data_IF_406423386611
#
_entry.id   IF_406423386611
#
_cell.length_a   1.000
_cell.length_b   1.000
_cell.length_c   1.000
_cell.angle_alpha   90.00
_cell.angle_beta   90.00
_cell.angle_gamma   90.00
#
_symmetry.space_group_name_H-M   'P 1'
#
loop_
_entity.id
_entity.type
_entity.pdbx_description
1 polymer ?
#
# COMPACT_ATOMS: atom_id res chain seq x y z
N UNK A 1 -19.40 17.24 41.80
CA UNK A 1 -18.02 16.01 41.41
C UNK A 1 -19.01 15.28 40.89
N UNK A 2 -19.70 14.32 40.34
CA UNK A 2 -20.67 13.13 39.76
C UNK A 2 -21.52 13.46 38.96
N UNK A 3 -21.89 14.65 38.41
CA UNK A 3 -22.42 15.54 37.06
C UNK A 3 -21.28 15.81 35.76
N UNK A 4 -19.87 16.06 36.37
CA UNK A 4 -19.46 15.63 35.58
C UNK A 4 -18.71 14.55 34.37
N UNK A 5 -19.10 13.48 35.44
CA UNK A 5 -18.97 12.40 34.95
C UNK A 5 -20.06 11.58 34.17
N UNK A 6 -21.04 12.12 34.60
CA UNK A 6 -22.59 12.02 33.82
C UNK A 6 -22.25 12.42 32.27
N UNK A 7 -21.64 13.86 31.96
CA UNK A 7 -21.62 14.68 31.23
C UNK A 7 -20.48 14.10 29.94
N UNK A 8 -19.78 13.61 30.62
CA UNK A 8 -18.61 12.81 29.85
C UNK A 8 -18.79 11.71 28.97
N UNK A 9 -19.61 10.83 29.56
CA UNK A 9 -20.35 9.70 29.17
C UNK A 9 -21.70 9.80 28.15
N UNK A 10 -21.91 10.91 28.28
CA UNK A 10 -23.38 11.23 27.31
C UNK A 10 -22.48 11.76 25.74
N UNK A 11 -21.47 12.62 25.92
CA UNK A 11 -20.92 12.88 24.92
C UNK A 11 -20.02 11.96 24.08
N UNK A 12 -19.44 11.06 25.31
CA UNK A 12 -18.53 9.80 24.86
C UNK A 12 -19.65 9.13 24.14
N UNK A 13 -20.54 8.95 24.18
CA UNK A 13 -21.78 7.74 23.53
C UNK A 13 -22.33 8.37 22.52
N UNK A 14 -22.71 10.12 22.41
CA UNK A 14 -22.81 10.21 21.17
C UNK A 14 -21.97 10.52 20.11
N UNK A 15 -20.78 10.98 20.43
CA UNK A 15 -19.56 10.70 19.54
C UNK A 15 -19.64 9.55 18.66
N UNK A 16 -19.42 7.65 19.88
CA UNK A 16 -19.74 6.94 19.03
C UNK A 16 -20.98 6.29 18.09
N UNK A 17 -22.06 7.01 18.48
CA UNK A 17 -23.03 7.01 17.86
C UNK A 17 -22.68 7.74 16.52
N UNK A 18 -22.32 8.59 16.19
CA UNK A 18 -21.61 9.71 15.23
C UNK A 18 -20.62 8.85 14.58
N UNK A 19 -19.53 8.22 15.01
CA UNK A 19 -18.48 7.24 14.34
C UNK A 19 -18.93 5.95 13.50
N UNK A 20 -20.16 5.38 14.70
CA UNK A 20 -21.08 3.95 13.57
C UNK A 20 -21.56 4.57 12.37
N UNK A 21 -21.03 5.42 11.97
CA UNK A 21 -22.13 5.84 10.40
C UNK A 21 -20.46 6.29 9.57
N UNK A 22 -19.36 6.28 10.12
CA UNK A 22 -17.91 6.53 8.96
C UNK A 22 -17.77 5.00 9.13
N UNK A 23 -17.75 5.04 7.53
CA UNK A 23 -17.31 3.85 6.69
C UNK A 23 -15.59 3.58 7.81
N UNK A 24 -15.72 2.22 7.94
CA UNK A 24 -14.41 1.94 8.66
C UNK A 24 -13.57 1.21 8.15
N UNK A 25 -12.30 2.37 7.30
CA UNK A 25 -11.42 1.91 6.80
C UNK A 25 -10.45 1.50 7.07
N UNK A 26 -10.29 -0.22 7.27
CA UNK A 26 -8.94 -1.22 7.62
C UNK A 26 -7.45 -0.58 7.92
N UNK A 27 -7.28 -0.82 9.01
CA UNK A 27 -6.37 0.29 9.97
C UNK A 27 -5.21 -0.27 8.78
N UNK A 28 -5.00 -1.77 8.11
CA UNK A 28 -3.95 -1.91 7.33
C UNK A 28 -3.68 -0.52 6.21
N UNK A 29 -5.01 -0.29 5.38
CA UNK A 29 -5.62 0.33 4.37
C UNK A 29 -4.46 2.00 4.63
N UNK A 30 -4.99 2.29 5.66
CA UNK A 30 -4.66 3.73 6.45
C UNK A 30 -3.41 3.54 6.85
N UNK A 31 -2.70 2.62 6.96
CA UNK A 31 -1.55 3.06 7.19
C UNK A 31 -0.37 2.88 6.18
N UNK A 32 -1.00 1.83 4.97
CA UNK A 32 -0.55 1.79 3.61
C UNK A 32 -0.60 3.12 3.18
N UNK A 33 -1.49 3.92 2.98
CA UNK A 33 -2.07 5.32 2.22
C UNK A 33 -1.11 6.61 3.12
N UNK A 34 -0.87 6.75 4.62
CA UNK A 34 -0.19 7.58 5.12
C UNK A 34 1.38 7.11 4.87
N UNK A 35 1.93 6.08 4.48
CA UNK A 35 3.39 5.58 4.27
C UNK A 35 3.15 6.16 2.59
N UNK A 36 2.55 5.45 1.90
CA UNK A 36 2.58 6.29 0.11
C UNK A 36 2.64 8.13 -0.15
N UNK A 37 1.52 8.65 1.04
CA UNK A 37 1.46 9.81 1.12
C UNK A 37 2.67 10.31 1.18
N UNK A 38 3.42 9.91 2.53
CA UNK A 38 4.57 10.78 3.01
C UNK A 38 5.81 10.54 1.66
N UNK A 39 6.19 9.41 1.36
CA UNK A 39 7.16 8.85 0.68
C UNK A 39 6.94 10.21 -0.92
N UNK A 40 5.35 9.91 -1.13
CA UNK A 40 5.60 10.52 -2.38
C UNK A 40 5.33 12.33 -2.14
N UNK A 41 5.29 13.00 -1.13
CA UNK A 41 5.37 13.99 -0.33
C UNK A 41 7.38 14.10 -0.74
N UNK A 42 7.93 13.42 -0.14
CA UNK A 42 9.40 13.03 0.21
C UNK A 42 9.91 13.08 -1.10
N UNK A 43 9.56 12.47 -2.24
CA UNK A 43 10.14 11.95 -3.61
C UNK A 43 10.83 10.66 -2.99
N UNK A 44 10.79 9.87 -2.33
CA UNK A 44 11.47 8.84 -2.18
C UNK A 44 10.62 7.75 -2.60
N UNK A 45 11.57 6.81 -3.76
CA UNK A 45 11.45 5.78 -4.52
C UNK A 45 10.85 4.36 -3.37
N UNK A 46 9.68 3.77 -4.32
CA UNK A 46 9.69 2.87 -3.21
C UNK A 46 8.27 1.84 -4.22
N UNK A 47 8.40 0.50 -3.68
CA UNK A 47 7.78 -0.80 -4.36
C UNK A 47 7.15 -1.09 -3.55
N UNK A 48 5.69 -1.47 -3.48
CA UNK A 48 5.45 -2.16 -2.46
C UNK A 48 4.01 -3.36 -2.99
N UNK A 49 4.54 -4.38 -2.79
CA UNK A 49 3.53 -5.18 -3.68
C UNK A 49 2.69 -5.91 -2.61
N UNK A 50 0.98 -6.38 -2.91
CA UNK A 50 -0.07 -6.47 -2.04
C UNK A 50 -0.28 -8.19 -2.78
N UNK A 51 -0.21 -8.93 -1.76
CA UNK A 51 0.22 -10.03 -2.41
C UNK A 51 -1.73 -10.60 -2.33
N UNK A 52 -2.52 -11.22 -3.07
CA UNK A 52 -3.84 -11.77 -3.12
C UNK A 52 -3.69 -13.04 -3.35
N UNK A 53 -4.47 -13.63 -4.35
CA UNK A 53 -4.50 -15.06 -4.13
C UNK A 53 -3.08 -16.06 -4.64
N UNK A 54 -2.60 -15.04 -5.51
CA UNK A 54 -1.55 -15.83 -6.12
C UNK A 54 -0.50 -15.66 -4.61
N UNK A 55 0.22 -16.81 -5.13
CA UNK A 55 1.44 -16.78 -3.60
C UNK A 55 2.57 -16.26 -4.40
N UNK A 56 3.18 -14.87 -3.38
CA UNK A 56 4.41 -14.40 -3.73
C UNK A 56 6.01 -15.19 -3.10
N UNK A 57 5.85 -16.58 -2.60
CA UNK A 57 6.78 -17.04 -1.69
C UNK A 57 7.77 -17.36 -2.03
N UNK A 58 8.18 -17.45 -3.53
CA UNK A 58 9.41 -17.39 -4.44
C UNK A 58 10.58 -16.08 -4.47
N UNK A 59 9.40 -14.81 -4.71
CA UNK A 59 9.83 -13.61 -4.15
C UNK A 59 10.00 -13.23 -2.98
N UNK A 60 9.03 -13.34 -1.87
CA UNK A 60 9.51 -13.14 -0.56
C UNK A 60 11.07 -13.73 -0.11
N UNK A 61 11.48 -14.86 -0.32
CA UNK A 61 12.60 -15.59 0.02
C UNK A 61 14.17 -15.25 -0.72
N UNK A 62 13.55 -14.33 -1.78
CA UNK A 62 14.77 -13.38 -2.36
C UNK A 62 14.98 -12.14 -1.35
N UNK A 63 14.24 -11.81 -0.74
CA UNK A 63 14.64 -10.69 -0.19
C UNK A 63 14.75 -10.93 1.96
N UNK A 64 14.89 -9.86 2.51
CA UNK A 64 15.10 -10.21 3.66
C UNK A 64 13.94 -10.23 4.67
N UNK A 65 13.23 -11.69 5.53
CA UNK A 65 12.26 -11.26 6.14
C UNK A 65 11.83 -10.45 7.09
N UNK A 66 10.47 -10.27 7.24
CA UNK A 66 10.35 -8.64 8.56
C UNK A 66 9.08 -9.54 8.90
N UNK A 67 8.31 -10.31 8.71
CA UNK A 67 6.91 -10.79 9.45
C UNK A 67 6.72 -10.07 9.95
N UNK A 68 6.32 -8.72 9.99
CA UNK A 68 6.04 -7.73 11.11
C UNK A 68 4.69 -6.93 10.47
N UNK A 69 3.84 -6.30 11.41
CA UNK A 69 2.63 -5.76 11.57
C UNK A 69 2.64 -4.17 10.29
N UNK A 70 2.16 -4.10 9.62
CA UNK A 70 1.86 -2.74 8.90
C UNK A 70 1.99 -2.37 9.25
N UNK A 71 2.89 -0.83 9.25
CA UNK A 71 2.41 0.53 10.13
C UNK A 71 3.44 1.32 8.74
N UNK A 72 2.93 2.81 9.08
CA UNK A 72 3.22 3.95 8.26
C UNK A 72 4.77 4.05 8.58
N UNK A 73 4.80 3.81 9.71
CA UNK A 73 6.55 4.11 10.06
C UNK A 73 7.54 3.39 9.33
N UNK A 74 6.92 1.25 9.68
CA UNK A 74 8.01 0.45 9.24
C UNK A 74 8.24 0.79 7.72
N UNK A 75 6.84 1.12 7.15
CA UNK A 75 7.22 1.20 4.90
C UNK A 75 8.00 2.31 5.16
N UNK A 76 7.83 3.52 6.09
CA UNK A 76 8.77 4.57 5.31
C UNK A 76 10.05 4.38 5.94
N UNK A 77 10.44 3.88 6.94
CA UNK A 77 11.74 3.05 7.20
C UNK A 77 12.44 2.70 6.19
N UNK A 78 11.93 1.71 6.11
CA UNK A 78 12.12 0.51 5.02
C UNK A 78 12.76 1.51 3.88
N UNK A 79 11.87 2.52 3.10
CA UNK A 79 12.31 2.78 1.94
C UNK A 79 13.51 4.17 2.06
N UNK A 80 14.01 4.68 3.57
CA UNK A 80 15.00 5.80 3.27
C UNK A 80 16.09 5.31 2.49
N UNK A 81 16.52 6.69 1.50
CA UNK A 81 17.34 5.82 0.83
C UNK A 81 18.79 5.65 1.36
N UNK A 82 19.62 4.78 0.98
CA UNK A 82 21.22 4.20 1.55
C UNK A 82 21.32 3.47 2.47
N UNK A 83 19.76 2.80 2.75
CA UNK A 83 19.72 1.57 3.55
C UNK A 83 19.77 0.51 3.54
N UNK A 84 20.45 -0.89 4.10
CA UNK A 84 20.16 -2.22 3.51
C UNK A 84 18.78 -2.46 2.97
N UNK A 85 17.44 -1.86 3.27
CA UNK A 85 16.28 -2.60 2.94
C UNK A 85 15.47 -1.76 1.80
N UNK A 86 16.20 -0.50 1.49
CA UNK A 86 15.34 0.24 0.55
C UNK A 86 15.40 0.04 -1.06
N UNK A 87 16.04 -1.02 -1.16
CA UNK A 87 16.47 -1.52 -2.62
C UNK A 87 15.53 -2.82 -3.19
N UNK A 88 14.58 -2.46 -3.88
CA UNK A 88 14.29 -3.89 -4.40
C UNK A 88 12.37 -3.58 -3.83
N UNK A 89 11.44 -4.35 -3.41
CA UNK A 89 10.28 -4.45 -3.16
C UNK A 89 9.88 -5.17 -1.68
N UNK A 90 9.19 -4.23 -1.02
CA UNK A 90 8.44 -4.83 0.39
C UNK A 90 6.93 -5.39 -0.20
N UNK A 91 6.76 -6.60 0.02
CA UNK A 91 6.05 -7.73 0.21
C UNK A 91 5.12 -8.25 1.64
N UNK A 92 3.50 -7.36 1.26
CA UNK A 92 2.68 -7.05 2.14
C UNK A 92 1.62 -8.36 2.01
N UNK A 93 1.04 -8.87 2.72
CA UNK A 93 0.00 -10.16 2.88
C UNK A 93 -0.64 -9.79 3.79
N UNK A 94 -1.98 -9.54 3.49
CA UNK A 94 -2.80 -8.72 5.00
C UNK A 94 -2.54 -8.19 5.61
N UNK A 95 -2.07 -8.32 6.99
CA UNK A 95 -1.56 -7.29 7.95
C UNK A 95 -0.31 -6.86 8.24
N UNK A 96 0.53 -7.82 7.10
CA UNK A 96 1.92 -8.21 7.51
C UNK A 96 2.48 -7.44 6.15
N UNK A 97 3.94 -7.15 6.67
CA UNK A 97 4.83 -6.91 5.87
C UNK A 97 5.70 -8.03 6.26
N UNK A 98 5.53 -9.29 4.85
CA UNK A 98 6.07 -10.17 4.83
C UNK A 98 7.77 -10.47 4.48
N UNK A 99 8.16 -9.74 3.88
CA UNK A 99 10.04 -9.07 3.09
C UNK A 99 9.67 -7.81 2.90
N UNK A 100 11.38 -7.63 2.95
CA UNK A 100 11.89 -6.39 2.37
C UNK A 100 13.05 -6.73 1.31
N UNK A 101 13.05 -5.47 0.71
CA UNK A 101 14.05 -5.79 -0.46
C UNK A 101 14.50 -7.04 -1.03
N UNK A 102 13.06 -7.44 -1.64
CA UNK A 102 12.77 -8.47 -2.62
C UNK A 102 13.28 -8.38 -4.15
N UNK A 103 13.72 -9.36 -4.87
CA UNK A 103 14.05 -9.04 -6.02
C UNK A 103 12.80 -8.92 -6.86
N UNK A 104 12.23 -8.85 -8.05
CA UNK A 104 11.10 -8.85 -8.95
C UNK A 104 11.85 -9.25 -10.53
N UNK A 105 11.25 -9.75 -11.30
CA UNK A 105 11.35 -9.86 -12.34
C UNK A 105 10.87 -8.49 -13.11
N UNK A 106 11.75 -8.43 -14.37
CA UNK A 106 11.27 -6.92 -14.74
C UNK A 106 11.08 -7.17 -15.89
N UNK A 107 9.34 -6.37 -16.22
CA UNK A 107 8.88 -6.19 -17.80
C UNK A 107 9.90 -6.56 -18.88
N UNK A 108 9.59 -7.29 -19.48
CA UNK A 108 9.91 -7.25 -20.73
C UNK A 108 9.00 -6.35 -22.46
N UNK A 109 8.14 -6.19 -21.57
CA UNK A 109 7.09 -5.20 -22.73
C UNK A 109 7.80 -3.76 -23.13
N UNK A 110 8.12 -3.74 -24.28
CA UNK A 110 8.36 -2.79 -25.06
C UNK A 110 7.93 -1.33 -25.12
N UNK A 111 6.43 -1.69 -24.88
CA UNK A 111 5.37 -0.39 -24.76
C UNK A 111 5.63 0.75 -23.72
N UNK A 112 6.10 -0.06 -22.72
CA UNK A 112 6.28 0.21 -21.72
C UNK A 112 6.99 1.82 -21.76
N UNK A 113 6.42 2.94 -21.31
CA UNK A 113 7.02 4.23 -21.36
C UNK A 113 8.41 4.61 -21.16
N UNK A 114 9.68 5.27 -21.83
CA UNK A 114 11.54 4.74 -21.70
C UNK A 114 11.39 5.92 -20.47
N UNK A 115 10.59 6.53 -19.95
CA UNK A 115 10.91 7.00 -18.40
C UNK A 115 10.82 7.01 -17.46
N UNK A 116 10.35 5.85 -17.50
CA UNK A 116 10.04 4.82 -16.16
C UNK A 116 11.34 3.61 -16.51
N UNK A 117 11.75 3.60 -14.94
CA UNK A 117 13.02 3.24 -14.57
C UNK A 117 13.13 1.93 -14.04
N UNK A 118 13.23 1.34 -13.43
CA UNK A 118 13.79 -0.35 -12.99
C UNK A 118 12.65 -0.50 -12.34
N UNK A 119 12.43 0.25 -11.18
CA UNK A 119 11.39 -0.01 -10.12
C UNK A 119 10.05 -0.24 -10.49
N UNK A 120 9.41 0.65 -11.44
CA UNK A 120 8.44 1.00 -12.16
C UNK A 120 8.05 -0.22 -12.95
N UNK A 121 9.17 -0.90 -13.63
CA UNK A 121 9.85 -1.82 -14.37
C UNK A 121 9.03 -3.17 -13.61
N UNK A 122 9.80 -3.66 -12.59
CA UNK A 122 9.56 -4.36 -11.73
C UNK A 122 8.17 -4.63 -11.00
N UNK A 123 7.84 -3.26 -10.71
CA UNK A 123 6.35 -3.64 -10.51
C UNK A 123 5.30 -4.57 -11.84
N UNK A 124 5.66 -3.71 -13.09
CA UNK A 124 4.88 -3.95 -13.58
C UNK A 124 5.10 -5.68 -14.11
N UNK A 125 6.58 -5.93 -14.17
CA UNK A 125 6.44 -7.12 -14.11
C UNK A 125 6.23 -8.44 -13.32
N UNK A 126 6.24 -8.01 -11.94
CA UNK A 126 5.65 -8.91 -11.00
C UNK A 126 4.22 -9.01 -11.47
N UNK A 127 3.48 -7.76 -11.77
CA UNK A 127 2.05 -7.82 -11.78
C UNK A 127 1.41 -8.75 -13.40
N UNK A 128 1.88 -8.80 -14.11
CA UNK A 128 1.93 -9.53 -15.29
C UNK A 128 1.85 -11.38 -15.12
N UNK A 129 2.65 -11.74 -13.75
CA UNK A 129 3.14 -13.22 -13.36
C UNK A 129 1.94 -13.28 -12.19
N UNK A 130 1.70 -12.51 -11.43
CA UNK A 130 0.14 -12.54 -10.27
C UNK A 130 -0.60 -11.34 -10.59
N UNK A 131 -1.62 -12.30 -9.77
CA UNK A 131 -2.88 -11.02 -9.46
C UNK A 131 -2.32 -9.45 -8.50
N UNK A 132 -1.63 -9.42 -8.23
CA UNK A 132 -1.05 -8.59 -6.97
C UNK A 132 -1.55 -7.09 -7.50
N UNK A 133 -1.52 -6.50 -6.46
CA UNK A 133 -1.40 -4.93 -6.54
C UNK A 133 0.00 -4.00 -6.67
N UNK A 134 0.69 -3.63 -7.35
CA UNK A 134 1.78 -3.13 -7.30
C UNK A 134 1.56 -1.65 -7.05
N UNK A 135 2.33 -0.60 -5.84
CA UNK A 135 2.50 0.34 -5.86
C UNK A 135 3.61 0.93 -5.42
N UNK A 136 3.75 2.22 -7.02
CA UNK A 136 5.07 2.73 -7.00
C UNK A 136 4.94 3.79 -7.14
N UNK A 137 6.28 4.56 -6.20
CA UNK A 137 6.48 6.01 -6.27
C UNK A 137 7.50 5.99 -6.82
N UNK A 138 7.34 7.60 -7.59
CA UNK A 138 8.48 8.14 -8.48
C UNK A 138 9.70 8.86 -7.31
N UNK A 139 10.87 8.32 -7.69
CA UNK A 139 12.20 9.12 -6.94
C UNK A 139 12.24 10.50 -7.54
N UNK A 140 12.08 10.66 -8.75
CA UNK A 140 12.20 12.00 -9.22
C UNK A 140 11.29 12.83 -8.99
N UNK A 141 9.90 13.20 -9.38
CA UNK A 141 9.10 13.65 -8.82
C UNK A 141 7.60 13.06 -8.13
N UNK A 142 7.72 12.17 -7.43
CA UNK A 142 6.87 11.47 -6.51
C UNK A 142 5.32 11.25 -7.44
N UNK A 143 5.21 11.08 -8.02
CA UNK A 143 4.50 10.44 -8.35
C UNK A 143 3.56 9.38 -8.22
N UNK A 144 2.60 8.55 -7.84
CA UNK A 144 2.42 7.46 -7.33
C UNK A 144 1.44 7.11 -8.85
N UNK A 145 1.50 5.42 -8.98
CA UNK A 145 1.64 4.40 -9.84
C UNK A 145 1.22 3.50 -9.08
N UNK A 146 0.37 2.54 -9.94
CA UNK A 146 0.00 1.25 -9.44
C UNK A 146 -0.14 0.39 -10.86
N UNK A 147 0.38 -0.85 -10.93
CA UNK A 147 0.25 -1.95 -11.44
C UNK A 147 -1.09 -3.00 -11.70
N UNK A 148 -1.55 -3.36 -12.43
CA UNK A 148 -2.52 -5.32 -12.20
C UNK A 148 -2.48 -5.39 -13.66
N UNK A 149 -2.27 -6.83 -13.37
CA UNK A 149 -2.18 -7.81 -15.02
C UNK A 149 -1.67 -7.18 -16.06
N UNK A 150 -0.19 -6.40 -15.61
CA UNK A 150 0.68 -6.06 -16.44
C UNK A 150 0.10 -4.54 -17.05
N UNK A 151 -0.18 -3.97 -16.43
CA UNK A 151 -0.97 -2.60 -16.99
C UNK A 151 -0.47 -1.67 -15.61
N UNK A 152 0.11 -0.29 -16.32
CA UNK A 152 0.15 0.61 -14.95
C UNK A 152 -1.19 1.95 -15.12
N UNK A 153 -1.12 2.42 -14.62
CA UNK A 153 -1.64 3.69 -14.02
C UNK A 153 -1.49 4.53 -13.11
N UNK A 154 -0.92 5.63 -13.77
CA UNK A 154 0.41 6.80 -13.43
C UNK A 154 -0.99 8.02 -12.85
N UNK A 155 -0.04 8.73 -11.71
CA UNK A 155 -0.34 9.89 -11.90
C UNK A 155 -1.76 9.71 -10.82
N UNK A 156 -2.23 8.73 -10.05
CA UNK A 156 -2.75 8.37 -8.84
C UNK A 156 -2.50 9.53 -7.74
N UNK A 157 -3.97 10.25 -7.73
CA UNK A 157 -4.11 11.02 -6.58
C UNK A 157 -4.52 9.55 -5.13
N UNK A 158 -4.36 10.05 -3.48
CA UNK A 158 -4.61 9.14 -2.73
C UNK A 158 -6.15 8.77 -2.36
N UNK A 159 -7.13 9.48 -3.06
CA UNK A 159 -8.11 8.79 -3.07
C UNK A 159 -8.50 7.44 -4.07
N UNK A 160 -8.04 7.50 -4.84
CA UNK A 160 -7.84 6.71 -6.36
C UNK A 160 -6.92 5.52 -5.54
N UNK A 161 -5.87 5.49 -5.06
CA UNK A 161 -5.10 4.17 -4.47
C UNK A 161 -5.64 3.77 -3.34
N UNK A 162 -6.42 4.44 -2.28
CA UNK A 162 -7.37 3.98 -1.26
C UNK A 162 -8.78 3.02 -1.97
N UNK A 163 -9.04 3.83 -3.10
CA UNK A 163 -10.46 3.25 -3.38
C UNK A 163 -9.90 1.31 -3.85
N UNK A 164 -8.76 1.79 -5.15
CA UNK A 164 -7.99 0.18 -4.85
C UNK A 164 -7.60 -0.72 -3.96
N UNK A 165 -6.93 -0.18 -2.86
CA UNK A 165 -6.64 -0.89 -1.58
C UNK A 165 -8.24 -1.52 -1.00
N UNK A 166 -9.00 -0.48 -0.94
CA UNK A 166 -10.40 -1.75 -0.37
C UNK A 166 -10.60 -2.47 -0.74
N UNK A 167 -11.02 -2.42 -2.63
CA UNK A 167 -11.14 -3.85 -3.21
C UNK A 167 -10.59 -4.83 -2.40
N UNK A 168 -9.41 -4.81 -1.93
CA UNK A 168 -8.40 -6.07 -1.79
C UNK A 168 -8.95 -5.97 -0.35
N UNK A 169 -8.94 -4.98 0.54
CA UNK A 169 -9.05 -5.22 2.25
C UNK A 169 -10.60 -5.39 2.42
N UNK A 170 -11.59 -4.68 1.60
CA UNK A 170 -12.72 -4.74 2.34
C UNK A 170 -13.83 -4.72 0.69
N UNK A 171 -13.62 -6.23 0.63
CA UNK A 171 -14.56 -6.32 -0.72
C UNK A 171 -16.16 -5.95 -0.02
N UNK A 172 -16.48 -6.56 0.67
CA UNK A 172 -17.90 -6.12 1.62
C UNK A 172 -18.16 -4.98 1.04
N UNK A 173 -17.32 -3.71 1.79
CA UNK A 173 -17.83 -2.20 1.89
C UNK A 173 -18.23 -1.88 0.24
N UNK A 174 -17.14 -2.68 -0.32
CA UNK A 174 -17.57 -2.26 -1.94
C UNK A 174 -18.91 -2.29 -2.49
N UNK A 175 -19.36 -3.72 -2.04
CA UNK A 175 -21.17 -4.40 -2.39
C UNK A 175 -21.74 -3.67 -2.00
N UNK A 176 -21.80 -2.87 -0.73
CA UNK A 176 -22.78 -1.90 -0.24
C UNK A 176 -22.72 -0.70 -0.67
N UNK A 177 -21.81 -0.16 -1.64
CA UNK A 177 -21.40 1.32 -2.18
C UNK A 177 -21.90 0.80 -3.53
N UNK A 178 -22.10 0.22 -3.81
CA UNK A 178 -22.81 0.11 -5.58
C UNK A 178 -23.91 -0.45 -5.37
N UNK A 179 -25.05 -0.58 -4.24
CA UNK A 179 -26.15 -0.93 -4.24
C UNK A 179 -27.35 0.54 -4.11
#
# INVERSE_FOLDING_TARGET
>A
KRQGLQYLGLTSSIKNNFSQNKEVVPETVEEIISAVASLARQKIGALIIIEKEVGLTEVIETGTEINGLVSSGLLINIFIPNTPLHDGAVIIKGSKVKAAACFLPLSDNQKISKELGTRHRAGIGISEKSDCLSIMVSEENGTISTAENGVISRYLDIETLEAKLLEIYSPEYLSLIHI
#
